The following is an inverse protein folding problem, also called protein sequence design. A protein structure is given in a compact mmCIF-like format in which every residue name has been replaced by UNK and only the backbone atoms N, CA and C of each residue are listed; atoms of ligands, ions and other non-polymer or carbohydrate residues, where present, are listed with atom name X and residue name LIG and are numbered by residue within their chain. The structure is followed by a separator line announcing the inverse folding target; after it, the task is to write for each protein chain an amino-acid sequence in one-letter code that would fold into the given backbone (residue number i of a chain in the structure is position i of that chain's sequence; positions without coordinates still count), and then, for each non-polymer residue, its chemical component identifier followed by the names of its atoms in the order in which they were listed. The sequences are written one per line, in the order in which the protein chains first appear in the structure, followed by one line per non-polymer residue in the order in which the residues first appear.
data_IF_003573641724
#
_entry.id   IF_003573641724
#
_cell.length_a   1.000
_cell.length_b   1.000
_cell.length_c   1.000
_cell.angle_alpha   90.00
_cell.angle_beta   90.00
_cell.angle_gamma   90.00
#
_symmetry.space_group_name_H-M   'P 1'
#
loop_
_entity.id
_entity.type
_entity.pdbx_description
1 polymer ?
#
# COMPACT_ATOMS: atom_id res chain seq x y z
N UNK A 1 -3.50 8.87 -3.54
CA UNK A 1 -3.90 7.37 -3.97
C UNK A 1 -5.70 7.83 -4.11
N UNK A 2 -6.24 6.80 -4.82
CA UNK A 2 -7.35 6.58 -4.51
C UNK A 2 -7.83 5.64 -3.60
N UNK A 3 -8.72 5.53 -2.99
CA UNK A 3 -9.40 4.87 -2.11
C UNK A 3 -10.17 3.52 -2.36
N UNK A 4 -10.53 2.59 -2.14
CA UNK A 4 -11.18 1.44 -2.54
C UNK A 4 -12.54 1.46 -2.82
N UNK A 5 -13.28 2.82 -3.09
CA UNK A 5 -14.19 3.37 -3.08
C UNK A 5 -14.09 4.25 -4.66
N UNK A 6 -13.04 4.88 -4.40
CA UNK A 6 -13.01 5.69 -5.59
C UNK A 6 -12.82 4.88 -6.95
N UNK A 7 -11.68 3.45 -6.53
CA UNK A 7 -11.49 3.02 -7.39
C UNK A 7 -12.82 2.10 -8.22
N UNK A 8 -13.46 1.88 -7.38
CA UNK A 8 -14.70 0.93 -7.73
C UNK A 8 -15.86 2.23 -8.19
N UNK A 9 -16.17 3.05 -7.95
CA UNK A 9 -16.81 4.17 -8.85
C UNK A 9 -15.74 4.59 -10.05
N UNK A 10 -14.74 4.29 -10.34
CA UNK A 10 -13.68 4.96 -11.53
C UNK A 10 -14.43 3.57 -12.47
N UNK A 11 -13.78 2.77 -12.26
CA UNK A 11 -14.18 1.14 -13.34
C UNK A 11 -15.50 0.79 -13.68
N UNK A 12 -16.73 1.40 -12.51
CA UNK A 12 -18.38 1.45 -13.12
C UNK A 12 -18.41 2.33 -14.21
N UNK A 13 -17.40 3.43 -14.00
CA UNK A 13 -18.11 4.94 -14.88
C UNK A 13 -16.87 4.57 -16.27
N UNK A 14 -15.83 4.06 -16.41
CA UNK A 14 -14.77 3.87 -16.87
C UNK A 14 -15.44 2.40 -17.69
N UNK A 15 -16.10 1.70 -17.13
CA UNK A 15 -15.48 0.44 -18.21
C UNK A 15 -17.07 -0.30 -18.02
N UNK A 16 -17.75 -0.12 -16.69
CA UNK A 16 -19.11 -0.48 -17.02
C UNK A 16 -19.01 -1.77 -16.17
N UNK A 17 -17.78 -2.10 -15.50
CA UNK A 17 -18.03 -2.99 -14.60
C UNK A 17 -17.80 -3.14 -12.91
N UNK A 18 -19.01 -3.54 -12.37
CA UNK A 18 -19.01 -3.20 -11.11
C UNK A 18 -18.49 -4.23 -10.26
N UNK A 19 -17.17 -4.28 -9.61
CA UNK A 19 -16.57 -4.58 -8.24
C UNK A 19 -16.53 -4.21 -7.15
N UNK A 20 -16.66 -5.47 -5.73
CA UNK A 20 -17.19 -5.41 -5.01
C UNK A 20 -15.39 -4.76 -4.61
N UNK A 21 -16.22 -4.05 -3.46
CA UNK A 21 -14.82 -3.74 -2.02
C UNK A 21 -13.90 -4.34 -1.89
N UNK A 22 -14.03 -5.82 -1.84
CA UNK A 22 -13.33 -6.93 -1.18
C UNK A 22 -12.84 -7.69 -2.51
N UNK A 23 -13.31 -7.71 -3.38
CA UNK A 23 -12.39 -8.05 -5.14
C UNK A 23 -11.42 -7.30 -5.21
N UNK A 24 -11.67 -5.82 -5.03
CA UNK A 24 -10.59 -4.78 -5.00
C UNK A 24 -9.40 -4.90 -4.35
N UNK A 25 -9.61 -4.75 -2.74
CA UNK A 25 -8.49 -5.25 -1.77
C UNK A 25 -7.83 -6.42 -2.22
N UNK A 26 -8.70 -7.86 -2.66
CA UNK A 26 -7.68 -8.92 -2.52
C UNK A 26 -6.95 -8.57 -4.08
N UNK A 27 -7.16 -8.14 -4.71
CA UNK A 27 -6.23 -7.62 -6.10
C UNK A 27 -5.23 -6.83 -5.19
N UNK A 28 -5.19 -5.60 -4.56
CA UNK A 28 -4.41 -5.09 -4.21
C UNK A 28 -3.18 -5.91 -3.15
N UNK A 29 -4.06 -6.94 -2.44
CA UNK A 29 -3.11 -7.82 -1.44
C UNK A 29 -2.39 -8.55 -2.41
N UNK A 30 -2.62 -8.99 -3.16
CA UNK A 30 -1.51 -9.93 -4.57
C UNK A 30 -0.29 -9.23 -4.93
N UNK A 31 -0.26 -8.23 -4.66
CA UNK A 31 1.11 -7.21 -4.42
C UNK A 31 1.75 -7.05 -3.22
N UNK A 32 1.38 -7.86 -2.32
CA UNK A 32 2.24 -8.07 -1.00
C UNK A 32 3.68 -8.61 -1.30
N UNK A 33 3.31 -10.21 -1.95
CA UNK A 33 4.40 -11.03 -1.82
C UNK A 33 6.11 -9.96 -3.11
N UNK A 34 5.22 -9.34 -3.96
CA UNK A 34 6.27 -8.78 -4.81
C UNK A 34 7.08 -7.63 -3.83
N UNK A 35 6.15 -7.09 -2.92
CA UNK A 35 6.55 -6.11 -1.77
C UNK A 35 7.81 -7.05 -0.53
N UNK A 36 7.30 -8.15 -0.34
CA UNK A 36 8.16 -9.05 0.35
C UNK A 36 9.98 -8.85 -0.35
N UNK A 37 9.62 -9.13 -1.87
CA UNK A 37 10.73 -9.85 -2.45
C UNK A 37 11.87 -8.25 -3.11
N UNK A 38 10.82 -7.64 -3.19
CA UNK A 38 11.81 -6.11 -3.28
C UNK A 38 12.41 -5.50 -1.72
N UNK A 39 11.73 -5.52 -0.46
CA UNK A 39 12.21 -5.84 0.64
C UNK A 39 13.68 -6.25 0.79
N UNK A 40 13.79 -7.54 0.13
CA UNK A 40 14.64 -8.34 0.37
C UNK A 40 15.69 -8.11 -0.68
N UNK A 41 15.94 -7.49 -1.92
CA UNK A 41 16.74 -7.27 -2.91
C UNK A 41 17.96 -7.05 -2.03
N UNK A 42 19.30 -7.51 -3.00
CA UNK A 42 20.40 -7.03 -2.49
C UNK A 42 21.13 -5.88 -2.56
N UNK A 43 21.60 -5.25 -1.97
CA UNK A 43 21.57 -3.86 -2.24
C UNK A 43 23.17 -4.04 -2.55
N UNK A 44 23.76 -2.90 -2.99
CA UNK A 44 25.20 -2.73 -3.58
C UNK A 44 26.37 -2.49 -2.33
N UNK A 45 27.75 -2.74 -2.24
CA UNK A 45 28.47 -2.82 -0.96
C UNK A 45 28.73 -1.72 -0.43
N UNK A 46 28.52 -0.82 -1.35
CA UNK A 46 29.00 0.98 -1.15
C UNK A 46 27.79 2.06 -1.02
N UNK A 47 27.24 2.57 0.17
CA UNK A 47 26.45 3.61 -0.07
C UNK A 47 27.25 5.05 0.89
N UNK A 48 27.89 5.98 0.41
CA UNK A 48 28.81 6.43 1.23
C UNK A 48 28.04 7.99 1.83
N UNK A 49 27.02 8.07 1.24
CA UNK A 49 25.43 8.79 1.88
C UNK A 49 24.53 7.94 1.96
N UNK A 50 23.81 7.94 3.34
CA UNK A 50 22.38 7.35 3.36
C UNK A 50 21.31 8.89 4.01
N UNK A 51 20.37 8.80 3.56
CA UNK A 51 19.50 9.55 4.04
C UNK A 51 18.19 8.97 4.60
N UNK A 52 17.75 9.31 5.84
CA UNK A 52 16.65 8.30 6.28
C UNK A 52 16.13 9.33 6.62
N UNK A 53 14.48 8.89 6.23
CA UNK A 53 13.22 9.62 6.66
C UNK A 53 12.22 9.01 7.02
N UNK A 54 11.47 10.03 7.82
CA UNK A 54 10.01 9.27 8.81
C UNK A 54 8.73 9.80 8.37
N UNK A 55 7.89 9.20 7.48
CA UNK A 55 6.52 9.23 7.79
C UNK A 55 5.69 9.63 9.11
N UNK A 56 4.96 9.89 9.92
CA UNK A 56 4.54 9.73 11.11
C UNK A 56 2.95 9.55 10.29
N UNK A 57 2.43 8.75 10.12
CA UNK A 57 1.40 8.00 9.87
C UNK A 57 -0.10 7.36 11.25
N UNK A 58 -1.43 7.38 10.98
CA UNK A 58 -2.48 7.24 11.78
C UNK A 58 -2.52 5.73 11.79
N UNK A 59 -2.47 5.08 12.19
CA UNK A 59 -3.09 3.26 12.12
C UNK A 59 -3.61 2.41 13.21
N UNK A 60 -4.44 2.10 12.59
CA UNK A 60 -5.18 1.15 13.67
C UNK A 60 -4.91 -0.02 14.13
N UNK A 61 -4.51 -0.08 15.58
CA UNK A 61 -3.51 -1.30 16.09
C UNK A 61 -4.55 -1.59 17.65
N UNK A 62 -4.79 -3.09 17.52
CA UNK A 62 -5.97 -3.38 18.93
C UNK A 62 -6.76 -2.29 19.06
N UNK A 63 -7.77 -1.59 18.47
CA UNK A 63 -8.98 -0.92 17.94
C UNK A 63 -8.50 0.40 18.48
N UNK A 64 -7.41 0.86 19.03
CA UNK A 64 -6.82 2.37 18.83
C UNK A 64 -6.74 3.00 18.02
N UNK A 65 -6.32 3.93 17.47
CA UNK A 65 -5.94 5.00 15.99
C UNK A 65 -4.66 5.16 17.20
N UNK A 66 -3.32 5.02 16.62
CA UNK A 66 -2.04 5.43 17.41
C UNK A 66 -1.13 6.29 16.20
N UNK A 67 -0.64 7.16 16.26
CA UNK A 67 0.78 7.75 15.62
C UNK A 67 1.55 6.77 15.78
N UNK A 68 2.18 6.19 14.53
CA UNK A 68 3.40 5.61 14.04
C UNK A 68 4.29 6.41 13.16
N UNK A 69 5.86 6.25 13.75
CA UNK A 69 6.55 7.23 12.64
C UNK A 69 6.79 5.75 11.29
N UNK A 70 7.08 5.62 10.53
CA UNK A 70 6.82 4.52 9.59
C UNK A 70 8.36 4.79 8.50
#
# INVERSE_FOLDING_TARGET
GMTIRDIQHHLATTIGTELSHDTISRITDAVLEEVTQWQKRPLEELYPIVYLDALVIKIRDGHQVKNRAA
#
